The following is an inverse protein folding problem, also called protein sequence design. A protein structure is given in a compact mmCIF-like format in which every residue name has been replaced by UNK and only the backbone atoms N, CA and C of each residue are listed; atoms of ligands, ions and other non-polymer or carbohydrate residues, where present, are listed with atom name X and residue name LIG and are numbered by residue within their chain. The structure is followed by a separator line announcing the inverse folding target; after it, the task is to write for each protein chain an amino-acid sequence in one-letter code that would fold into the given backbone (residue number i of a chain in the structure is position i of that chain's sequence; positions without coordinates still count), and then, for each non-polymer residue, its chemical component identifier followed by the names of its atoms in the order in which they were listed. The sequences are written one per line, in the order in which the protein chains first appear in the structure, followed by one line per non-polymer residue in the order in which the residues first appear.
data_IF_948732247807
#
_entry.id   IF_948732247807
#
_cell.length_a   1.000
_cell.length_b   1.000
_cell.length_c   1.000
_cell.angle_alpha   90.00
_cell.angle_beta   90.00
_cell.angle_gamma   90.00
#
_symmetry.space_group_name_H-M   'P 1'
#
loop_
_entity.id
_entity.type
_entity.pdbx_description
1 polymer ?
#
# COMPACT_ATOMS: atom_id res chain seq x y z
N UNK A 1 -23.39 13.26 18.29
CA UNK A 1 -22.77 12.18 19.26
C UNK A 1 -23.03 10.85 18.83
N UNK A 2 -22.35 10.23 17.78
CA UNK A 2 -22.55 8.87 17.69
C UNK A 2 -21.92 8.07 18.10
N UNK A 3 -22.24 7.44 18.71
CA UNK A 3 -22.42 5.59 19.44
C UNK A 3 -21.31 5.07 18.77
N UNK A 4 -19.93 5.21 19.30
CA UNK A 4 -19.06 3.90 18.24
C UNK A 4 -19.76 2.98 19.05
N UNK A 5 -19.85 1.97 18.06
CA UNK A 5 -20.43 0.57 19.17
C UNK A 5 -19.24 -0.15 19.04
N UNK A 6 -18.77 -0.23 20.06
CA UNK A 6 -17.62 -1.07 20.80
C UNK A 6 -17.98 -2.96 20.49
N UNK A 7 -17.43 -3.27 19.07
CA UNK A 7 -17.12 -4.17 18.69
C UNK A 7 -16.42 -5.51 19.78
N UNK A 8 -17.32 -6.40 20.20
CA UNK A 8 -16.72 -6.92 21.29
C UNK A 8 -15.40 -7.77 20.35
N UNK A 9 -14.28 -7.74 21.59
CA UNK A 9 -13.01 -8.57 21.04
C UNK A 9 -13.06 -9.95 20.48
N UNK A 10 -12.20 -9.84 19.46
CA UNK A 10 -12.91 -10.80 18.35
C UNK A 10 -12.87 -12.40 19.08
N UNK A 11 -11.60 -12.85 20.25
CA UNK A 11 -11.91 -13.87 21.02
C UNK A 11 -12.91 -14.14 21.58
N UNK A 12 -13.60 -13.23 22.51
CA UNK A 12 -15.17 -13.24 22.66
C UNK A 12 -15.83 -13.95 22.21
N UNK A 13 -16.38 -13.40 20.94
CA UNK A 13 -16.68 -13.98 19.63
C UNK A 13 -16.77 -15.13 19.34
N UNK A 14 -15.39 -15.68 19.16
CA UNK A 14 -14.66 -16.89 19.06
C UNK A 14 -15.05 -17.95 20.20
N UNK A 15 -15.25 -17.77 21.24
CA UNK A 15 -15.45 -18.19 22.46
C UNK A 15 -16.85 -18.64 22.83
N UNK A 16 -17.94 -17.40 22.21
CA UNK A 16 -19.41 -18.09 22.17
C UNK A 16 -19.39 -18.67 20.87
N UNK A 17 -19.18 -18.64 19.53
CA UNK A 17 -19.19 -19.66 18.78
C UNK A 17 -18.76 -21.13 19.57
N UNK A 18 -18.09 -21.64 19.74
CA UNK A 18 -17.22 -22.22 20.48
C UNK A 18 -18.17 -23.03 21.63
N UNK A 19 -18.79 -22.52 22.08
CA UNK A 19 -19.56 -22.50 23.51
C UNK A 19 -20.77 -23.35 22.94
N UNK A 20 -21.45 -22.63 22.00
CA UNK A 20 -22.97 -22.66 21.29
C UNK A 20 -22.64 -23.97 20.78
N UNK A 21 -21.52 -23.71 19.79
CA UNK A 21 -21.94 -25.31 18.61
C UNK A 21 -21.02 -26.60 20.11
N UNK A 22 -21.06 -26.37 20.93
CA UNK A 22 -20.11 -27.87 21.51
C UNK A 22 -21.05 -28.18 22.29
N UNK A 23 -22.00 -27.14 22.78
CA UNK A 23 -23.46 -27.15 23.62
C UNK A 23 -24.61 -27.79 23.17
N UNK A 24 -24.50 -27.20 21.81
CA UNK A 24 -25.24 -27.94 20.55
C UNK A 24 -25.33 -29.56 20.02
N UNK A 25 -24.49 -29.44 20.19
CA UNK A 25 -23.65 -31.12 19.58
C UNK A 25 -23.93 -32.01 21.01
N UNK A 26 -23.59 -31.63 22.67
CA UNK A 26 -23.50 -32.34 23.25
C UNK A 26 -25.14 -32.09 23.62
N UNK A 27 -25.72 -31.73 23.33
CA UNK A 27 -27.57 -31.65 23.42
C UNK A 27 -28.06 -32.19 22.55
N UNK A 28 -27.66 -32.22 21.54
CA UNK A 28 -28.37 -32.98 20.40
C UNK A 28 -28.04 -34.78 20.58
N UNK A 29 -26.86 -34.88 20.98
CA UNK A 29 -26.12 -36.22 21.67
C UNK A 29 -27.41 -36.51 23.37
N UNK A 30 -27.47 -36.15 23.65
CA UNK A 30 -27.91 -36.09 24.77
C UNK A 30 -29.87 -36.55 24.48
N UNK A 31 -29.87 -36.09 23.62
CA UNK A 31 -31.29 -36.33 23.07
C UNK A 31 -31.44 -37.17 22.14
N UNK A 32 -30.73 -37.83 21.16
CA UNK A 32 -30.84 -38.97 20.45
C UNK A 32 -30.40 -40.24 21.48
N UNK A 33 -29.61 -40.15 22.35
CA UNK A 33 -29.33 -41.41 23.67
C UNK A 33 -30.77 -41.27 24.62
N UNK A 34 -31.64 -40.51 24.49
CA UNK A 34 -32.96 -40.73 25.30
C UNK A 34 -33.73 -41.37 24.06
N UNK A 35 -33.82 -41.62 22.87
CA UNK A 35 -34.46 -42.27 21.40
C UNK A 35 -33.92 -43.89 21.42
N UNK A 36 -32.48 -43.85 21.56
CA UNK A 36 -31.72 -44.85 21.17
C UNK A 36 -31.36 -45.76 22.45
N UNK A 37 -31.98 -46.96 22.82
CA UNK A 37 -30.75 -47.63 23.78
C UNK A 37 -29.44 -47.60 24.03
N UNK A 38 -28.94 -47.41 24.64
CA UNK A 38 -27.61 -47.40 25.13
C UNK A 38 -26.47 -47.15 24.42
N UNK A 39 -26.35 -47.35 23.13
CA UNK A 39 -24.92 -46.58 22.27
C UNK A 39 -25.91 -45.69 21.18
N UNK A 40 -25.18 -44.90 21.22
CA UNK A 40 -25.18 -43.40 20.88
C UNK A 40 -24.04 -43.77 19.54
N UNK A 41 -24.17 -44.13 18.27
CA UNK A 41 -23.77 -43.98 17.24
C UNK A 41 -23.25 -43.30 16.59
N UNK A 42 -24.38 -42.15 17.23
CA UNK A 42 -24.16 -41.02 15.91
C UNK A 42 -23.48 -39.63 16.44
N UNK A 43 -22.66 -39.84 17.82
CA UNK A 43 -21.88 -39.08 19.07
C UNK A 43 -21.24 -38.36 18.17
N UNK A 44 -20.06 -39.45 17.48
CA UNK A 44 -18.67 -39.50 17.09
C UNK A 44 -19.26 -38.29 15.73
N UNK A 45 -20.05 -38.70 14.87
CA UNK A 45 -20.39 -38.14 13.60
C UNK A 45 -21.04 -36.41 13.51
N UNK A 46 -21.91 -36.61 15.18
CA UNK A 46 -22.38 -35.12 15.93
C UNK A 46 -21.06 -33.52 16.17
N UNK A 47 -19.61 -34.40 17.00
CA UNK A 47 -18.89 -33.89 17.33
C UNK A 47 -18.12 -33.69 15.96
N UNK A 48 -18.06 -34.49 14.97
CA UNK A 48 -16.80 -34.00 13.75
C UNK A 48 -17.44 -32.66 13.14
N UNK A 49 -19.09 -33.63 13.07
CA UNK A 49 -19.80 -31.95 12.28
C UNK A 49 -19.40 -30.32 13.36
N UNK A 50 -19.73 -30.73 14.22
CA UNK A 50 -19.28 -29.32 15.57
C UNK A 50 -17.95 -29.12 15.35
N UNK A 51 -17.13 -29.40 15.25
CA UNK A 51 -15.47 -29.14 15.01
C UNK A 51 -15.39 -28.44 13.20
N UNK A 52 -15.98 -29.01 12.40
CA UNK A 52 -16.15 -28.40 11.06
C UNK A 52 -16.88 -26.88 11.36
N UNK A 53 -18.07 -26.69 12.06
CA UNK A 53 -18.53 -26.26 12.08
C UNK A 53 -18.05 -24.79 13.29
N UNK A 54 -17.57 -24.95 14.10
CA UNK A 54 -16.14 -24.25 14.76
C UNK A 54 -14.85 -23.51 14.01
N UNK A 55 -14.45 -24.47 13.01
CA UNK A 55 -13.73 -24.23 12.24
C UNK A 55 -13.81 -23.16 11.45
N UNK A 56 -15.01 -23.54 10.71
CA UNK A 56 -16.06 -22.19 9.81
C UNK A 56 -16.15 -21.07 10.08
N UNK A 57 -16.85 -20.87 11.31
CA UNK A 57 -17.26 -19.59 12.12
C UNK A 57 -15.98 -18.77 12.67
N UNK A 58 -15.17 -19.36 13.42
CA UNK A 58 -14.04 -18.93 13.96
C UNK A 58 -13.20 -18.76 13.32
N UNK A 59 -11.97 -17.71 13.90
CA UNK A 59 -11.03 -17.82 12.87
C UNK A 59 -9.26 -17.99 13.45
N UNK A 60 -9.03 -18.48 12.62
CA UNK A 60 -6.90 -19.74 13.03
C UNK A 60 -7.21 -20.92 13.47
N UNK A 61 -6.36 -21.84 13.52
CA UNK A 61 -6.47 -22.93 13.75
C UNK A 61 -6.67 -23.44 14.73
N UNK A 62 -6.07 -22.62 16.26
CA UNK A 62 -6.13 -22.79 17.68
C UNK A 62 -7.90 -23.07 17.66
N UNK A 63 -9.00 -22.36 17.53
CA UNK A 63 -10.36 -23.04 18.27
C UNK A 63 -10.25 -24.13 17.10
N UNK A 64 -10.33 -24.42 16.04
CA UNK A 64 -10.72 -25.72 15.63
C UNK A 64 -9.89 -27.30 16.09
N UNK A 65 -9.15 -26.98 16.69
CA UNK A 65 -8.14 -27.93 17.34
C UNK A 65 -8.52 -27.83 18.87
N UNK A 66 -9.22 -27.15 19.37
CA UNK A 66 -9.14 -27.19 20.93
C UNK A 66 -10.62 -28.40 20.73
N UNK A 67 -11.25 -27.44 20.29
CA UNK A 67 -12.78 -28.54 19.47
C UNK A 67 -12.58 -29.44 18.97
N UNK A 68 -11.65 -30.19 18.52
CA UNK A 68 -11.18 -31.49 18.26
C UNK A 68 -10.78 -32.83 19.30
N UNK A 69 -10.06 -32.02 20.14
CA UNK A 69 -9.47 -32.22 21.31
C UNK A 69 -10.64 -32.40 22.54
N UNK A 70 -11.42 -31.58 22.99
CA UNK A 70 -12.73 -31.15 23.44
C UNK A 70 -13.54 -32.46 23.23
N UNK A 71 -13.51 -32.61 21.65
CA UNK A 71 -14.61 -33.42 21.03
C UNK A 71 -14.54 -35.07 21.05
N UNK A 72 -13.11 -35.27 21.33
CA UNK A 72 -12.48 -36.21 21.52
C UNK A 72 -12.59 -37.27 22.91
N UNK A 73 -12.71 -36.00 23.75
CA UNK A 73 -12.76 -36.26 25.42
C UNK A 73 -14.21 -36.17 25.55
N UNK A 74 -14.89 -35.47 25.05
CA UNK A 74 -16.14 -35.10 25.45
C UNK A 74 -16.88 -36.59 25.23
N UNK A 75 -16.84 -37.19 23.60
CA UNK A 75 -17.35 -38.83 23.09
C UNK A 75 -17.40 -39.73 24.37
N UNK A 76 -15.85 -39.58 24.53
CA UNK A 76 -15.24 -40.88 25.10
C UNK A 76 -16.22 -40.84 26.77
N UNK A 77 -15.66 -39.62 27.16
CA UNK A 77 -16.41 -39.64 28.18
C UNK A 77 -17.97 -39.40 28.82
N UNK A 78 -18.77 -38.90 27.84
CA UNK A 78 -20.28 -38.79 28.39
C UNK A 78 -21.30 -39.94 27.41
N UNK A 79 -20.73 -40.61 25.79
CA UNK A 79 -20.89 -41.51 25.45
C UNK A 79 -20.52 -43.09 24.98
N UNK A 80 -19.57 -43.24 25.48
CA UNK A 80 -18.97 -44.12 25.56
C UNK A 80 -19.20 -44.63 26.57
N UNK A 81 -19.31 -46.58 26.35
CA UNK A 81 -19.67 -47.19 27.65
C UNK A 81 -18.40 -48.05 27.51
N UNK A 82 -17.60 -48.00 29.77
CA UNK A 82 -18.60 -47.43 31.03
C UNK A 82 -18.47 -45.64 30.41
N UNK A 83 -20.04 -45.46 30.74
CA UNK A 83 -20.32 -44.22 31.04
C UNK A 83 -19.59 -43.15 32.27
N UNK A 84 -18.81 -41.98 32.05
CA UNK A 84 -18.15 -41.17 33.07
C UNK A 84 -16.76 -41.69 33.32
N UNK A 85 -16.47 -42.69 32.57
CA UNK A 85 -14.98 -43.33 32.99
C UNK A 85 -14.49 -43.18 31.67
N UNK A 86 -12.87 -42.82 31.69
CA UNK A 86 -11.85 -42.87 30.47
C UNK A 86 -11.91 -44.29 29.95
N UNK A 87 -12.11 -44.98 28.99
CA UNK A 87 -12.08 -46.31 28.78
C UNK A 87 -11.33 -46.14 27.27
N UNK A 88 -9.88 -46.17 27.11
CA UNK A 88 -9.75 -46.82 26.16
C UNK A 88 -9.26 -48.07 25.21
N UNK A 89 -9.83 -48.93 26.11
CA UNK A 89 -9.32 -49.95 26.06
C UNK A 89 -10.41 -51.10 25.28
N UNK A 90 -11.28 -50.33 24.81
CA UNK A 90 -12.42 -51.18 24.02
C UNK A 90 -11.35 -51.05 22.48
N UNK A 91 -11.87 -52.48 22.43
CA UNK A 91 -11.57 -52.67 20.70
C UNK A 91 -12.17 -51.88 19.33
N UNK A 92 -11.17 -50.78 18.99
CA UNK A 92 -11.84 -49.89 17.87
C UNK A 92 -11.77 -48.60 18.41
N UNK A 93 -11.67 -48.06 19.04
CA UNK A 93 -11.80 -46.62 20.27
C UNK A 93 -11.26 -45.89 19.67
N UNK A 94 -9.88 -46.29 20.12
CA UNK A 94 -8.65 -45.65 19.90
C UNK A 94 -8.40 -45.15 18.45
N UNK A 95 -8.84 -46.20 17.65
CA UNK A 95 -8.81 -45.93 15.83
C UNK A 95 -9.57 -44.37 15.69
N UNK A 96 -10.77 -44.90 16.02
CA UNK A 96 -11.98 -44.19 15.74
C UNK A 96 -11.70 -42.30 15.94
N UNK A 97 -10.73 -42.50 17.87
CA UNK A 97 -10.91 -40.99 18.24
C UNK A 97 -9.23 -40.78 17.50
N UNK A 98 -8.17 -40.99 16.73
CA UNK A 98 -7.30 -40.88 16.18
C UNK A 98 -8.13 -40.13 14.50
N UNK A 99 -8.53 -41.27 14.30
CA UNK A 99 -9.34 -40.44 12.74
C UNK A 99 -9.90 -39.26 13.08
N UNK A 100 -11.12 -39.17 14.13
CA UNK A 100 -11.40 -37.76 14.64
C UNK A 100 -10.74 -36.64 14.89
N UNK A 101 -9.95 -37.25 15.32
CA UNK A 101 -8.75 -36.01 15.68
C UNK A 101 -7.88 -35.68 14.20
N UNK A 102 -7.66 -36.65 13.32
CA UNK A 102 -6.82 -36.00 12.11
C UNK A 102 -8.07 -35.65 10.96
N UNK A 103 -9.20 -36.18 11.09
CA UNK A 103 -10.05 -35.24 10.32
C UNK A 103 -10.41 -33.71 10.65
N UNK A 104 -10.67 -33.55 11.93
CA UNK A 104 -10.48 -32.51 12.53
C UNK A 104 -9.46 -31.23 12.17
N UNK A 105 -8.16 -31.61 12.34
CA UNK A 105 -6.96 -31.09 11.77
C UNK A 105 -7.21 -30.93 10.50
N UNK A 106 -7.22 -31.96 9.54
CA UNK A 106 -7.12 -31.49 8.24
C UNK A 106 -8.61 -30.48 8.10
N UNK A 107 -9.44 -30.64 8.70
CA UNK A 107 -10.56 -30.02 8.31
C UNK A 107 -10.51 -28.48 8.61
N UNK A 108 -9.89 -28.27 9.54
CA UNK A 108 -9.12 -27.13 10.53
C UNK A 108 -8.51 -26.44 9.08
N UNK A 109 -7.08 -27.25 9.25
CA UNK A 109 -6.22 -26.46 8.09
C UNK A 109 -6.77 -26.09 6.48
N UNK A 110 -7.62 -26.95 6.25
CA UNK A 110 -8.36 -26.37 5.06
C UNK A 110 -9.29 -25.48 4.88
N UNK A 111 -9.94 -25.68 5.98
CA UNK A 111 -10.66 -24.40 6.34
C UNK A 111 -10.05 -22.92 6.13
N UNK A 112 -8.99 -23.25 6.89
CA UNK A 112 -7.93 -21.51 7.25
C UNK A 112 -7.51 -20.89 5.85
N UNK A 113 -7.16 -22.20 5.24
CA UNK A 113 -5.92 -21.72 4.04
C UNK A 113 -7.00 -21.47 3.04
N UNK A 114 -8.41 -21.58 3.07
CA UNK A 114 -9.30 -21.24 2.05
C UNK A 114 -9.58 -20.19 2.17
N UNK A 115 -9.85 -19.47 3.62
CA UNK A 115 -9.99 -18.28 4.27
C UNK A 115 -8.98 -17.92 3.64
N UNK A 116 -7.71 -17.70 3.45
CA UNK A 116 -6.66 -16.90 3.42
C UNK A 116 -6.62 -16.74 2.17
N UNK A 117 -6.73 -17.73 1.23
CA UNK A 117 -6.63 -17.42 0.05
C UNK A 117 -7.81 -16.62 -1.17
N UNK A 118 -9.44 -17.12 0.12
CA UNK A 118 -10.12 -15.94 -0.36
C UNK A 118 -10.16 -14.43 0.05
N UNK A 119 -9.16 -14.35 1.13
CA UNK A 119 -8.84 -12.75 1.28
C UNK A 119 -7.93 -12.18 0.43
N UNK A 120 -6.95 -13.24 -0.02
CA UNK A 120 -5.79 -12.68 -0.72
C UNK A 120 -6.33 -12.04 -2.11
N UNK A 121 -6.98 -13.03 -2.50
CA UNK A 121 -7.68 -12.38 -4.25
C UNK A 121 -8.73 -11.59 -3.47
N UNK A 122 -9.60 -11.45 -2.70
CA UNK A 122 -10.20 -9.83 -2.42
C UNK A 122 -9.67 -8.86 -2.40
N UNK A 123 -8.10 -8.37 -1.77
CA UNK A 123 -7.19 -7.58 -1.82
C UNK A 123 -6.79 -7.61 -3.04
N UNK A 124 -6.28 -8.63 -3.87
CA UNK A 124 -5.73 -8.36 -5.11
C UNK A 124 -6.62 -7.75 -6.39
N UNK A 125 -7.75 -8.52 -6.05
CA UNK A 125 -9.16 -8.04 -7.07
C UNK A 125 -9.63 -6.36 -6.68
N UNK A 126 -9.18 -6.03 -5.41
CA UNK A 126 -9.57 -4.21 -5.29
C UNK A 126 -8.56 -3.64 -5.67
N UNK A 127 -7.38 -4.36 -5.70
CA UNK A 127 -6.05 -3.31 -5.74
C UNK A 127 -5.85 -3.19 -7.46
N UNK A 128 -6.57 -4.57 -8.30
CA UNK A 128 -6.63 -4.62 -9.69
C UNK A 128 -7.73 -3.68 -10.10
N UNK A 129 -8.80 -3.57 -9.54
CA UNK A 129 -10.09 -2.47 -9.79
C UNK A 129 -9.76 -1.09 -9.77
N UNK A 130 -8.63 -0.69 -9.09
CA UNK A 130 -7.94 0.35 -8.31
C UNK A 130 -7.19 1.18 -9.79
N UNK A 131 -6.34 -0.03 -10.15
CA UNK A 131 -5.34 0.61 -11.12
C UNK A 131 -6.23 0.84 -12.31
N UNK A 132 -7.40 0.06 -12.68
CA UNK A 132 -8.04 -0.25 -13.92
C UNK A 132 -8.47 0.88 -13.78
N UNK A 133 -9.08 1.49 -13.04
CA UNK A 133 -9.78 2.65 -12.97
C UNK A 133 -9.20 3.92 -12.48
N UNK A 134 -7.76 3.79 -11.96
CA UNK A 134 -6.92 4.93 -12.47
C UNK A 134 -6.13 5.21 -13.83
N UNK A 135 -6.12 3.85 -14.17
CA UNK A 135 -5.90 4.36 -15.83
C UNK A 135 -6.70 4.24 -16.96
N UNK A 136 -8.23 3.88 -16.87
CA UNK A 136 -8.86 4.79 -17.25
C UNK A 136 -9.10 6.47 -17.38
N UNK A 137 -9.16 6.80 -15.58
CA UNK A 137 -9.43 8.15 -15.40
C UNK A 137 -8.24 9.08 -16.60
N UNK A 138 -7.10 8.65 -16.57
CA UNK A 138 -5.80 9.25 -16.87
C UNK A 138 -6.25 9.15 -18.31
N UNK A 139 -6.68 8.60 -19.07
CA UNK A 139 -6.91 8.31 -20.77
C UNK A 139 -7.82 9.23 -21.11
N UNK A 140 -8.81 9.58 -19.72
CA UNK A 140 -9.97 10.61 -19.77
C UNK A 140 -10.00 12.01 -19.83
N UNK A 141 -8.73 12.04 -18.70
CA UNK A 141 -8.46 13.37 -18.56
C UNK A 141 -7.27 13.98 -19.32
N UNK A 142 -6.53 13.14 -20.26
CA UNK A 142 -5.80 13.25 -21.45
C UNK A 142 -6.51 13.92 -22.27
N UNK A 143 -7.42 13.52 -22.78
CA UNK A 143 -8.14 13.81 -24.41
C UNK A 143 -8.50 15.46 -23.53
N UNK A 144 -9.35 15.30 -23.17
CA UNK A 144 -9.85 17.07 -22.84
C UNK A 144 -8.51 18.04 -22.47
N UNK A 145 -7.31 17.28 -22.13
CA UNK A 145 -6.14 18.27 -21.79
C UNK A 145 -5.64 18.84 -23.46
N UNK A 146 -5.77 17.69 -24.02
CA UNK A 146 -5.14 17.89 -25.85
C UNK A 146 -5.87 18.97 -26.22
N UNK A 147 -7.22 18.65 -25.80
CA UNK A 147 -8.30 20.08 -26.62
C UNK A 147 -7.68 21.29 -25.94
N UNK A 148 -7.82 21.25 -24.88
CA UNK A 148 -7.84 22.56 -24.36
C UNK A 148 -6.61 23.42 -24.84
N UNK A 149 -5.20 22.79 -24.62
CA UNK A 149 -3.71 22.89 -25.16
C UNK A 149 -4.32 23.30 -26.55
N UNK A 150 -4.88 22.52 -27.44
CA UNK A 150 -4.66 22.58 -28.62
C UNK A 150 -5.60 24.08 -28.68
N UNK A 151 -6.34 24.07 -28.45
CA UNK A 151 -7.03 25.47 -28.31
C UNK A 151 -6.82 26.73 -27.78
N UNK A 152 -6.58 26.76 -26.23
CA UNK A 152 -5.23 27.96 -26.24
C UNK A 152 -4.14 28.26 -27.24
N UNK A 153 -3.76 27.24 -27.75
CA UNK A 153 -2.44 28.05 -28.68
C UNK A 153 -2.93 28.42 -29.79
N UNK A 154 -4.20 27.84 -30.62
CA UNK A 154 -4.86 28.55 -31.86
C UNK A 154 -5.46 29.88 -31.36
N UNK A 155 -6.01 30.30 -30.04
CA UNK A 155 -6.61 31.58 -29.67
C UNK A 155 -5.07 32.56 -29.48
N UNK A 156 -4.05 32.14 -28.86
CA UNK A 156 -2.97 32.75 -28.67
C UNK A 156 -2.28 33.15 -30.36
N UNK A 157 -2.39 32.72 -31.03
CA UNK A 157 -1.75 32.57 -32.30
C UNK A 157 -2.61 34.29 -32.89
N UNK A 158 -3.81 34.08 -32.83
CA UNK A 158 -5.03 35.12 -33.45
C UNK A 158 -4.57 36.60 -32.50
N UNK A 159 -4.22 38.04 -33.85
CA UNK A 159 -3.76 38.88 -33.45
C UNK A 159 -4.89 40.00 -32.28
N UNK A 160 -5.62 39.45 -31.56
CA UNK A 160 -7.17 40.62 -31.87
C UNK A 160 -7.22 40.48 -30.05
N UNK A 161 -6.54 39.29 -29.41
CA UNK A 161 -6.75 39.15 -28.17
C UNK A 161 -6.19 40.54 -26.42
N UNK A 162 -7.63 40.82 -26.40
CA UNK A 162 -6.61 42.19 -25.08
C UNK A 162 -6.15 41.19 -23.99
N UNK A 163 -5.19 42.26 -23.39
CA UNK A 163 -3.64 42.00 -22.66
C UNK A 163 -4.76 40.59 -21.53
N UNK A 164 -5.99 41.06 -20.74
CA UNK A 164 -6.28 40.21 -19.99
C UNK A 164 -6.58 38.84 -20.62
N UNK A 165 -7.32 39.25 -22.02
CA UNK A 165 -7.98 37.87 -22.67
C UNK A 165 -6.32 36.34 -22.88
N UNK A 166 -5.82 37.35 -22.99
CA UNK A 166 -4.19 36.78 -22.92
C UNK A 166 -3.81 35.66 -21.98
N UNK A 167 -4.09 36.85 -20.42
CA UNK A 167 -4.10 36.21 -19.28
C UNK A 167 -4.69 34.61 -19.18
N UNK A 168 -5.71 35.09 -19.24
CA UNK A 168 -7.08 33.82 -19.15
C UNK A 168 -6.76 32.66 -19.90
N UNK A 169 -6.32 32.66 -21.11
CA UNK A 169 -5.68 31.65 -21.54
C UNK A 169 -4.63 30.94 -21.04
N UNK A 170 -4.08 31.78 -20.34
CA UNK A 170 -2.37 31.13 -20.08
C UNK A 170 -3.17 30.76 -18.34
N UNK A 171 -3.43 31.03 -18.13
CA UNK A 171 -3.49 30.32 -16.91
C UNK A 171 -4.67 29.10 -17.18
N UNK A 172 -5.87 28.91 -18.36
CA UNK A 172 -6.70 27.73 -18.82
C UNK A 172 -5.28 26.38 -19.19
N UNK A 173 -4.08 26.70 -19.90
CA UNK A 173 -3.09 26.26 -20.06
C UNK A 173 -2.31 26.19 -19.18
N UNK A 174 -2.14 26.56 -18.23
CA UNK A 174 -1.36 25.87 -17.09
C UNK A 174 -1.87 25.50 -16.26
N UNK A 175 -3.67 25.53 -15.84
CA UNK A 175 -4.41 24.25 -15.47
C UNK A 175 -4.67 23.33 -16.18
N UNK A 176 -4.93 23.37 -17.38
CA UNK A 176 -4.43 21.95 -18.42
C UNK A 176 -3.44 21.00 -17.96
N UNK A 177 -2.14 21.57 -18.30
CA UNK A 177 -1.16 20.94 -17.80
C UNK A 177 -0.98 20.60 -16.21
N UNK A 178 -1.51 21.06 -15.07
CA UNK A 178 -2.06 20.43 -13.56
C UNK A 178 -2.44 19.27 -14.09
N UNK A 179 -3.46 19.44 -14.31
CA UNK A 179 -4.44 18.38 -14.83
C UNK A 179 -4.03 17.07 -14.94
N UNK A 180 -2.43 17.03 -16.11
CA UNK A 180 -1.95 16.30 -16.92
C UNK A 180 -1.37 15.38 -15.67
N UNK A 181 -0.24 16.21 -14.96
CA UNK A 181 0.94 15.95 -13.97
C UNK A 181 -0.06 15.13 -12.75
N UNK A 182 -1.11 15.99 -12.67
CA UNK A 182 -1.95 15.05 -11.24
C UNK A 182 -2.42 13.41 -12.12
N UNK A 183 -2.73 13.55 -13.19
CA UNK A 183 -3.18 12.48 -13.50
C UNK A 183 -1.93 11.14 -13.55
N UNK A 184 -0.79 11.77 -14.39
CA UNK A 184 0.93 11.40 -14.35
C UNK A 184 1.16 10.61 -13.16
N UNK A 185 0.66 11.45 -12.28
CA UNK A 185 1.23 10.97 -11.10
C UNK A 185 0.62 10.16 -10.06
N UNK A 186 -0.96 10.17 -10.21
CA UNK A 186 -2.05 8.85 -10.24
C UNK A 186 -1.69 7.95 -10.09
N UNK A 187 -1.31 7.67 -11.88
CA UNK A 187 -1.17 6.16 -13.09
C UNK A 187 0.81 5.55 -12.01
N UNK A 188 1.41 6.96 -11.80
CA UNK A 188 2.83 6.26 -11.32
C UNK A 188 2.42 5.40 -9.46
N UNK A 189 1.66 6.57 -8.98
CA UNK A 189 1.66 5.71 -7.89
C UNK A 189 1.22 4.12 -7.77
N UNK A 190 0.11 4.14 -8.68
CA UNK A 190 -1.18 2.80 -8.75
C UNK A 190 -0.10 1.63 -9.70
N UNK A 191 1.01 2.02 -10.63
CA UNK A 191 1.62 1.01 -11.40
C UNK A 191 2.56 0.49 -10.01
N UNK A 192 3.42 1.24 -8.99
CA UNK A 192 3.99 1.10 -8.16
C UNK A 192 4.06 0.47 -6.58
N UNK A 193 2.25 0.40 -6.15
CA UNK A 193 1.76 -0.42 -5.37
C UNK A 193 1.50 -1.43 -6.02
N UNK A 194 1.90 -2.37 -6.98
CA UNK A 194 1.52 -3.28 -6.86
C UNK A 194 3.12 -4.02 -6.71
N UNK A 195 2.81 -5.16 -5.65
CA UNK A 195 4.07 -6.02 -5.59
C UNK A 195 4.04 -7.09 -7.00
N UNK A 196 5.43 -6.51 -7.51
CA UNK A 196 5.59 -7.27 -8.71
C UNK A 196 6.13 -6.62 -10.15
N UNK A 197 5.53 -5.49 -10.10
CA UNK A 197 5.77 -4.69 -11.15
C UNK A 197 7.61 -4.40 -11.36
N UNK A 198 8.36 -5.37 -12.51
CA UNK A 198 9.15 -5.18 -13.17
C UNK A 198 9.73 -4.06 -13.97
N UNK A 199 10.47 -3.15 -13.26
CA UNK A 199 11.15 -1.60 -13.93
C UNK A 199 11.88 -2.12 -15.08
N UNK A 200 11.83 -2.26 -16.37
CA UNK A 200 13.21 -2.10 -17.10
C UNK A 200 13.97 -1.40 -16.80
N UNK A 201 15.27 -1.74 -16.41
CA UNK A 201 16.12 -0.78 -15.39
C UNK A 201 17.32 -1.33 -16.85
N UNK A 202 17.90 -0.05 -16.98
CA UNK A 202 19.14 0.18 -18.34
C UNK A 202 20.69 0.85 -17.30
N UNK A 203 21.48 0.71 -17.53
CA UNK A 203 23.00 1.22 -16.96
C UNK A 203 23.11 3.17 -17.65
N UNK A 204 22.51 4.32 -16.84
CA UNK A 204 21.93 5.11 -17.15
C UNK A 204 23.11 6.30 -16.69
N UNK A 205 23.56 7.16 -17.12
CA UNK A 205 24.82 8.26 -16.56
C UNK A 205 23.46 8.74 -15.85
N UNK A 206 23.72 8.95 -14.50
CA UNK A 206 23.47 10.18 -13.20
C UNK A 206 23.37 11.50 -13.55
N UNK A 207 24.40 12.25 -14.09
CA UNK A 207 24.57 13.45 -14.65
C UNK A 207 23.67 13.83 -16.10
N UNK A 208 23.64 12.78 -16.81
CA UNK A 208 22.82 13.50 -17.82
C UNK A 208 21.46 13.39 -17.57
N UNK A 209 20.76 12.55 -16.81
CA UNK A 209 19.74 12.53 -16.37
C UNK A 209 19.32 13.93 -15.34
N UNK A 210 20.18 13.92 -14.53
CA UNK A 210 20.30 15.18 -13.52
C UNK A 210 20.09 16.58 -14.65
N UNK A 211 21.06 16.45 -16.03
CA UNK A 211 20.90 17.65 -16.52
C UNK A 211 19.82 18.14 -17.38
N UNK A 212 19.30 16.57 -17.87
CA UNK A 212 17.90 16.84 -18.33
C UNK A 212 16.58 17.27 -17.71
N UNK A 213 16.93 17.00 -16.20
CA UNK A 213 15.54 17.53 -15.60
C UNK A 213 15.82 18.89 -15.13
N UNK A 214 17.00 19.35 -15.25
CA UNK A 214 17.02 20.97 -14.78
C UNK A 214 16.59 21.55 -16.31
N UNK A 215 17.35 21.39 -17.18
CA UNK A 215 16.76 21.74 -18.51
C UNK A 215 15.19 21.66 -18.91
N UNK A 216 14.61 20.55 -18.14
CA UNK A 216 13.07 20.50 -18.61
C UNK A 216 12.52 21.28 -17.37
N UNK A 217 12.69 21.69 -16.03
CA UNK A 217 12.64 22.43 -14.74
C UNK A 217 12.14 23.95 -15.59
N UNK A 218 13.45 23.84 -16.00
CA UNK A 218 13.61 26.12 -16.56
C UNK A 218 12.79 25.91 -17.82
N UNK A 219 12.42 24.98 -18.62
CA UNK A 219 11.77 25.24 -19.90
C UNK A 219 10.20 25.54 -19.20
N UNK A 220 9.82 24.54 -18.74
CA UNK A 220 8.27 24.53 -17.83
C UNK A 220 7.59 25.73 -16.25
N UNK A 221 8.98 26.06 -15.49
CA UNK A 221 9.18 27.12 -14.72
C UNK A 221 9.57 28.09 -14.94
N UNK A 222 8.99 29.35 -14.86
CA UNK A 222 9.44 30.50 -14.95
C UNK A 222 10.63 30.93 -13.93
N UNK A 223 11.02 30.68 -13.49
CA UNK A 223 12.36 30.98 -12.49
C UNK A 223 13.60 30.95 -12.65
N UNK A 224 14.29 31.89 -12.38
CA UNK A 224 15.46 32.01 -12.50
C UNK A 224 16.23 31.83 -11.28
N UNK A 225 15.83 31.02 -10.48
CA UNK A 225 16.62 30.45 -9.43
C UNK A 225 17.79 29.62 -9.89
N UNK A 226 19.20 30.05 -9.59
CA UNK A 226 20.65 29.57 -9.66
C UNK A 226 20.25 28.30 -9.02
N UNK A 227 21.07 27.42 -9.70
CA UNK A 227 21.19 26.49 -9.74
C UNK A 227 22.57 25.35 -9.34
N UNK A 228 22.49 24.92 -8.36
CA UNK A 228 24.57 24.46 -7.88
C UNK A 228 24.20 22.51 -8.08
N UNK A 229 25.22 22.35 -8.84
CA UNK A 229 25.40 20.98 -8.97
C UNK A 229 26.41 20.56 -8.68
N UNK A 230 26.64 19.96 -7.82
CA UNK A 230 28.14 18.94 -7.06
C UNK A 230 27.65 18.07 -7.44
N UNK A 231 28.87 17.21 -8.19
CA UNK A 231 29.14 15.78 -8.43
C UNK A 231 30.65 15.28 -8.29
N UNK A 232 30.79 14.00 -8.32
CA UNK A 232 31.94 13.19 -8.52
C UNK A 232 32.99 13.89 -9.81
N UNK A 233 33.95 13.18 -9.81
CA UNK A 233 35.30 13.14 -11.35
C UNK A 233 34.52 12.52 -12.29
N UNK A 234 34.48 11.56 -11.81
CA UNK A 234 34.19 10.10 -12.40
C UNK A 234 32.42 10.16 -12.64
N UNK A 235 31.94 9.54 -13.96
CA UNK A 235 31.16 8.87 -14.71
C UNK A 235 30.06 7.99 -13.69
N UNK A 236 29.12 8.48 -13.23
CA UNK A 236 28.51 7.37 -12.56
C UNK A 236 27.61 6.83 -13.47
N UNK A 237 27.73 5.27 -13.54
CA UNK A 237 26.35 4.34 -14.76
C UNK A 237 25.45 3.67 -12.77
N UNK A 238 24.16 4.05 -13.14
CA UNK A 238 23.37 3.31 -12.35
C UNK A 238 22.40 2.89 -13.01
N UNK A 239 21.75 1.27 -12.54
CA UNK A 239 21.03 0.72 -12.69
C UNK A 239 19.02 1.22 -12.88
N UNK A 240 18.59 2.26 -14.10
CA UNK A 240 17.51 2.56 -13.59
C UNK A 240 17.02 3.00 -14.85
N UNK A 241 15.38 3.40 -14.61
CA UNK A 241 14.73 3.74 -16.10
C UNK A 241 14.89 5.23 -16.03
N UNK A 242 15.52 5.75 -16.82
CA UNK A 242 16.06 7.20 -16.48
C UNK A 242 14.45 8.10 -16.98
N UNK A 243 13.34 7.55 -17.38
CA UNK A 243 12.09 8.75 -17.00
C UNK A 243 11.88 8.43 -15.79
N UNK A 244 11.99 7.34 -15.36
CA UNK A 244 11.25 7.32 -13.95
C UNK A 244 12.22 8.27 -12.98
N UNK A 245 13.19 8.25 -13.05
CA UNK A 245 14.05 9.03 -12.04
C UNK A 245 14.48 10.27 -12.24
N UNK A 246 14.29 10.62 -13.71
CA UNK A 246 13.81 12.25 -14.37
C UNK A 246 12.46 12.88 -13.79
N UNK A 247 11.33 12.09 -13.65
CA UNK A 247 10.49 12.22 -13.06
C UNK A 247 10.40 12.91 -11.54
N UNK A 248 11.21 12.15 -11.18
CA UNK A 248 11.59 12.22 -9.81
C UNK A 248 12.28 13.42 -9.02
N UNK A 249 12.82 13.31 -9.96
CA UNK A 249 14.18 15.11 -10.18
C UNK A 249 12.87 16.32 -10.58
N UNK A 250 12.15 16.13 -11.09
CA UNK A 250 11.39 16.73 -11.35
C UNK A 250 10.29 17.37 -10.81
N UNK A 251 9.82 16.55 -9.88
CA UNK A 251 8.56 16.57 -8.76
C UNK A 251 9.69 17.64 -7.78
N UNK A 252 10.82 17.11 -7.36
CA UNK A 252 11.66 17.76 -6.56
C UNK A 252 11.81 19.46 -6.61
N UNK A 253 12.56 19.72 -7.86
CA UNK A 253 12.64 20.79 -8.39
C UNK A 253 11.45 21.78 -8.45
N UNK A 254 9.87 20.88 -8.84
CA UNK A 254 9.18 21.93 -8.99
C UNK A 254 8.56 22.28 -7.30
N UNK A 255 8.67 21.19 -6.62
CA UNK A 255 8.36 21.32 -5.10
C UNK A 255 9.13 22.27 -4.48
N UNK A 256 10.50 22.87 -4.38
CA UNK A 256 11.25 23.74 -4.40
C UNK A 256 10.65 25.26 -5.02
N UNK A 257 10.42 25.21 -5.95
CA UNK A 257 9.78 26.42 -6.70
C UNK A 257 8.34 26.79 -6.24
N UNK A 258 7.64 26.24 -6.17
CA UNK A 258 6.30 26.40 -5.47
C UNK A 258 6.11 26.71 -4.14
N UNK A 259 6.63 25.68 -3.18
CA UNK A 259 6.44 25.94 -1.77
C UNK A 259 7.98 26.64 -1.02
N UNK A 260 8.92 27.12 -1.64
CA UNK A 260 10.16 27.59 -0.98
C UNK A 260 10.30 29.06 -1.70
N UNK A 261 9.45 30.26 -1.76
CA UNK A 261 9.02 31.33 -2.46
C UNK A 261 10.35 31.95 -1.96
N UNK A 262 10.67 31.76 -0.69
CA UNK A 262 12.09 32.83 -0.50
C UNK A 262 13.19 31.94 -0.83
N UNK A 263 13.28 30.67 -1.11
CA UNK A 263 14.31 30.15 -1.75
C UNK A 263 15.23 31.19 -2.99
N UNK A 264 16.59 31.43 -2.95
CA UNK A 264 17.66 32.47 -3.47
C UNK A 264 18.40 31.08 -4.28
N UNK A 265 18.47 29.94 -4.02
CA UNK A 265 19.36 29.21 -4.89
C UNK A 265 18.72 27.51 -4.50
N UNK A 266 19.20 27.00 -5.41
CA UNK A 266 19.04 25.49 -5.11
C UNK A 266 19.91 24.69 -5.31
N UNK A 267 20.35 23.47 -4.54
CA UNK A 267 21.68 22.77 -4.47
C UNK A 267 21.06 21.35 -5.10
N UNK A 268 21.80 20.59 -6.37
CA UNK A 268 21.88 19.62 -6.48
C UNK A 268 23.10 18.74 -6.24
N UNK A 269 23.38 17.35 -5.45
CA UNK A 269 24.64 17.29 -5.43
C UNK A 269 24.30 15.65 -5.49
N UNK A 270 25.35 15.05 -6.18
CA UNK A 270 25.54 13.80 -6.50
C UNK A 270 26.73 12.80 -5.91
N UNK A 271 26.41 11.61 -5.07
CA UNK A 271 27.41 11.34 -4.54
C UNK A 271 27.46 9.81 -4.29
N UNK A 272 28.35 9.61 -5.11
CA UNK A 272 28.43 7.72 -4.64
C UNK A 272 28.87 7.64 -3.19
N UNK A 273 28.81 6.46 -2.95
CA UNK A 273 28.67 5.63 -1.68
C UNK A 273 29.39 4.03 -1.89
N UNK A 274 30.02 3.76 -2.83
CA UNK A 274 30.10 2.40 -3.29
C UNK A 274 28.71 1.56 -4.04
N UNK A 275 28.02 1.06 -2.86
CA UNK A 275 26.84 -0.09 -3.32
C UNK A 275 25.39 1.21 -3.42
N UNK A 276 25.44 2.45 -3.32
CA UNK A 276 24.43 3.32 -3.41
C UNK A 276 25.12 4.31 -3.93
N UNK A 277 24.18 5.47 -4.95
CA UNK A 277 24.15 6.71 -5.26
C UNK A 277 23.53 7.79 -4.81
N UNK A 278 24.03 8.23 -3.71
CA UNK A 278 22.94 9.41 -3.26
C UNK A 278 22.62 10.47 -4.36
N UNK A 279 21.44 10.98 -4.33
CA UNK A 279 21.00 11.87 -4.98
C UNK A 279 20.55 13.01 -3.77
N UNK A 280 20.78 14.61 -3.85
CA UNK A 280 20.32 15.31 -3.24
C UNK A 280 19.77 16.56 -3.90
N UNK A 281 18.41 17.11 -3.41
CA UNK A 281 17.58 18.51 -3.84
C UNK A 281 17.30 19.42 -2.56
N UNK A 282 18.30 20.44 -2.93
CA UNK A 282 17.89 20.93 -1.58
C UNK A 282 17.81 22.83 -1.91
N UNK A 283 17.05 23.62 -1.28
CA UNK A 283 17.13 25.28 -1.26
C UNK A 283 17.96 25.61 0.26
N UNK A 284 17.51 27.20 -0.01
CA UNK A 284 17.65 28.08 1.09
C UNK A 284 16.84 28.64 1.65
N UNK A 285 15.34 28.34 1.42
CA UNK A 285 14.38 29.02 1.72
C UNK A 285 13.73 28.65 3.12
N UNK A 286 12.40 28.65 3.28
CA UNK A 286 11.75 28.72 4.77
C UNK A 286 11.59 27.19 5.31
N UNK A 287 12.16 26.30 4.83
CA UNK A 287 12.45 24.54 4.98
C UNK A 287 10.71 23.99 4.71
N UNK A 288 10.53 23.16 6.15
CA UNK A 288 9.61 22.14 5.95
C UNK A 288 8.71 22.46 7.40
N UNK A 289 7.52 22.78 7.54
CA UNK A 289 6.68 22.91 8.92
C UNK A 289 7.12 21.17 9.56
N UNK A 290 7.68 20.80 10.88
CA UNK A 290 8.30 19.96 11.84
C UNK A 290 6.99 18.52 11.59
N UNK A 291 5.78 19.34 11.42
CA UNK A 291 4.49 18.58 11.38
C UNK A 291 4.50 18.04 10.26
N UNK A 292 4.72 18.16 9.25
CA UNK A 292 4.65 17.42 8.25
C UNK A 292 5.80 16.70 8.30
N UNK A 293 7.03 16.63 8.34
CA UNK A 293 8.25 16.09 8.24
C UNK A 293 7.97 14.30 7.76
N UNK A 294 7.26 13.70 8.84
CA UNK A 294 6.44 12.24 9.02
C UNK A 294 5.66 11.74 8.09
N UNK A 295 5.13 12.37 7.43
CA UNK A 295 3.68 12.38 6.65
C UNK A 295 3.80 12.81 4.90
N UNK A 296 5.14 13.40 4.88
CA UNK A 296 5.30 14.54 3.66
C UNK A 296 5.09 13.40 2.54
N UNK A 297 5.67 11.94 2.90
CA UNK A 297 5.29 11.21 1.62
C UNK A 297 4.28 9.96 1.31
N UNK A 298 3.17 10.36 2.68
CA UNK A 298 1.69 9.46 2.62
C UNK A 298 0.82 9.52 1.36
N UNK A 299 1.13 10.81 0.81
CA UNK A 299 0.26 11.08 -0.02
C UNK A 299 -1.07 11.47 0.48
N UNK A 300 -1.35 12.14 1.78
CA UNK A 300 -2.23 12.46 2.25
C UNK A 300 -2.25 13.56 3.49
N UNK A 301 -2.69 14.89 3.51
CA UNK A 301 -2.09 15.78 4.39
C UNK A 301 -3.03 16.12 5.38
N UNK A 302 -3.40 15.83 6.58
CA UNK A 302 -4.39 15.95 7.51
C UNK A 302 -5.19 17.33 7.25
N UNK A 303 -6.51 16.88 7.15
CA UNK A 303 -7.55 18.24 7.21
C UNK A 303 -7.33 18.70 8.37
N UNK A 304 -7.00 19.96 7.88
CA UNK A 304 -6.46 21.37 9.68
C UNK A 304 -4.60 21.54 9.45
N UNK A 305 -4.11 21.01 8.93
CA UNK A 305 -2.63 21.06 9.58
C UNK A 305 -2.24 22.01 8.82
N UNK A 306 -2.71 23.21 7.77
CA UNK A 306 -2.36 24.55 7.06
C UNK A 306 -3.36 25.35 6.60
N UNK A 307 -3.53 26.10 6.97
CA UNK A 307 -4.86 27.19 6.34
C UNK A 307 -5.19 27.12 4.98
N UNK A 308 -6.17 26.48 4.69
CA UNK A 308 -6.28 26.89 3.35
C UNK A 308 -5.78 28.15 2.03
N UNK A 309 -4.82 27.58 2.13
CA UNK A 309 -4.54 28.54 0.59
C UNK A 309 -4.27 27.78 -0.48
N UNK A 310 -4.59 28.18 -1.66
CA UNK A 310 -4.40 27.30 -2.58
C UNK A 310 -3.20 26.89 -2.97
N UNK A 311 -2.10 26.74 -2.26
CA UNK A 311 -0.87 26.36 -2.22
C UNK A 311 -0.52 25.30 -1.65
N UNK A 312 -1.36 24.74 -0.93
CA UNK A 312 -1.42 23.67 -0.27
C UNK A 312 -2.02 22.20 -0.70
N UNK A 313 -2.86 22.87 -1.30
CA UNK A 313 -3.97 21.55 -2.07
C UNK A 313 -2.56 20.70 -3.13
N UNK A 314 -1.66 21.03 -3.59
CA UNK A 314 -1.00 20.02 -4.11
C UNK A 314 0.43 19.57 -3.46
N UNK A 315 0.22 19.54 -2.20
CA UNK A 315 2.01 18.91 -1.43
C UNK A 315 1.54 17.39 -1.78
N UNK A 316 0.80 16.68 -1.43
CA UNK A 316 0.45 15.32 -1.36
C UNK A 316 0.88 14.08 -2.07
N UNK A 317 0.58 14.53 -3.47
CA UNK A 317 0.84 13.49 -4.60
C UNK A 317 2.27 13.13 -5.31
N UNK A 318 3.01 14.35 -5.44
CA UNK A 318 4.21 14.16 -5.85
C UNK A 318 5.24 13.98 -5.38
N UNK A 319 5.23 13.73 -4.05
CA UNK A 319 6.30 13.54 -3.02
C UNK A 319 5.84 11.86 -2.67
N UNK A 320 4.76 11.41 -3.07
CA UNK A 320 4.35 9.88 -2.39
C UNK A 320 4.33 9.07 -3.75
N UNK A 321 4.50 9.97 -5.58
CA UNK A 321 5.19 9.34 -6.14
C UNK A 321 6.64 9.45 -6.32
N UNK A 322 7.30 10.01 -5.66
CA UNK A 322 9.02 10.06 -5.78
C UNK A 322 9.00 8.66 -5.21
N UNK A 323 8.51 8.77 -3.61
CA UNK A 323 8.73 7.52 -2.85
C UNK A 323 8.69 6.15 -3.55
N UNK A 324 7.44 6.24 -4.29
CA UNK A 324 6.95 4.83 -5.03
C UNK A 324 7.92 4.19 -6.28
N UNK A 325 8.42 5.27 -6.98
CA UNK A 325 9.59 5.34 -8.13
C UNK A 325 10.90 4.67 -7.65
N UNK A 326 11.08 5.74 -6.48
CA UNK A 326 12.23 5.20 -5.60
C UNK A 326 12.14 3.90 -5.07
N UNK A 327 11.16 3.54 -4.68
CA UNK A 327 11.02 1.99 -4.08
C UNK A 327 11.14 1.26 -4.98
N UNK A 328 10.78 1.13 -5.90
CA UNK A 328 10.27 -0.24 -6.90
C UNK A 328 11.97 0.10 -7.72
N UNK A 329 12.99 0.88 -7.61
CA UNK A 329 14.34 0.94 -7.81
C UNK A 329 14.74 0.18 -7.02
N UNK A 330 14.30 0.17 -5.72
CA UNK A 330 14.86 -0.81 -4.44
C UNK A 330 15.72 0.18 -3.97
N UNK A 331 15.54 1.81 -3.75
CA UNK A 331 16.23 2.97 -2.97
C UNK A 331 15.28 3.47 -1.65
N UNK A 332 15.99 4.11 -1.20
CA UNK A 332 14.72 4.94 -0.67
C UNK A 332 15.05 6.67 -0.19
N UNK A 333 13.85 7.08 0.05
CA UNK A 333 13.56 8.72 -0.28
C UNK A 333 13.88 9.30 1.05
N UNK A 334 14.37 10.52 1.51
CA UNK A 334 13.89 11.14 2.96
C UNK A 334 13.96 12.42 2.68
N UNK A 335 13.44 13.36 3.86
CA UNK A 335 13.50 15.12 3.77
C UNK A 335 13.65 15.24 5.02
N UNK A 336 14.26 16.46 5.09
CA UNK A 336 15.05 16.82 6.37
C UNK A 336 15.08 18.85 6.16
N UNK A 337 15.22 19.28 7.48
CA UNK A 337 15.47 20.85 7.14
C UNK A 337 17.12 20.85 7.19
N UNK A 338 17.23 21.40 6.59
CA UNK A 338 18.68 21.94 6.94
C UNK A 338 19.07 22.76 7.80
N UNK A 339 20.09 22.78 8.05
CA UNK A 339 21.02 23.53 9.30
C UNK A 339 21.52 24.91 8.24
N UNK A 340 20.87 26.01 9.06
CA UNK A 340 21.16 27.30 8.46
C UNK A 340 19.59 27.82 7.57
N UNK A 341 18.24 27.05 7.36
CA UNK A 341 17.50 27.38 6.52
C UNK A 341 17.21 26.59 5.33
N UNK A 342 16.39 26.14 5.04
CA UNK A 342 15.96 25.35 3.66
C UNK A 342 15.43 23.89 3.45
N UNK A 343 15.17 23.68 2.99
CA UNK A 343 14.66 21.86 2.93
C UNK A 343 15.63 21.16 2.21
N UNK A 344 15.38 19.92 2.10
CA UNK A 344 16.67 18.93 2.00
C UNK A 344 15.76 17.31 1.63
N UNK A 345 15.67 16.94 0.74
CA UNK A 345 15.60 15.52 -0.29
C UNK A 345 16.53 15.48 -0.71
N UNK A 346 16.33 13.86 -0.57
CA UNK A 346 17.56 12.96 -0.74
C UNK A 346 16.81 11.65 -0.89
N UNK A 347 17.74 10.87 -1.69
CA UNK A 347 17.43 9.91 -1.94
C UNK A 347 18.41 8.87 -2.98
N UNK A 348 18.50 7.37 -2.84
CA UNK A 348 19.39 6.87 -3.00
C UNK A 348 18.94 5.40 -4.05
N UNK A 349 20.07 5.05 -4.38
CA UNK A 349 20.07 4.15 -5.97
C UNK A 349 20.58 2.83 -5.40
N UNK A 350 20.44 1.86 -5.83
CA UNK A 350 21.83 0.71 -5.87
C UNK A 350 22.31 0.88 -7.00
N UNK A 351 23.91 0.87 -6.79
CA UNK A 351 24.66 1.10 -7.68
C UNK A 351 25.23 -0.68 -7.59
N UNK A 352 25.42 -1.67 -9.16
CA UNK A 352 25.78 -2.85 -8.71
C UNK A 352 26.98 -2.63 -8.60
N UNK A 353 27.78 -3.38 -7.77
CA UNK A 353 29.03 -3.52 -7.14
C UNK A 353 29.78 -4.22 -8.72
N UNK A 354 30.63 -3.32 -8.54
CA UNK A 354 31.74 -3.60 -9.90
C UNK A 354 31.80 -3.66 -11.00
N UNK A 355 31.41 -2.52 -11.72
CA UNK A 355 32.40 -2.21 -13.06
C UNK A 355 33.48 -0.96 -12.89
N UNK A 356 34.59 -1.29 -12.00
CA UNK A 356 35.75 -0.63 -12.13
C UNK A 356 36.77 -1.19 -13.70
#
# INVERSE_FOLDING_TARGET
MQKVSKRAPQWLRDLGVFILVMGGAVGICMLLSACYDDNNPFATSVFILAVVLISRFTNGYLPGVLAAAVGVVGVNYLFTYPFHEFNLSIDGYPLTFAVMLVVSVLVSTLTTQIKRQEQLRYEAEKDRMRANLLRSVSHDIRTPRAAIMGLSATVEEGETLSDEGRGMVEEIRQNAQWLLHLAENILSVTRFSEEGVVIEKSDEVVEEIVGSAIRRFRKNCATDIPIAVTKPEEILLVPMDATLIEQVLLNLLENVARHSPSATEIFIEIRDEGSRVWLTVADNGDGIPPQLLGVLFDGYLPLGAVEASDRSRHMGIGLSVCRAIVRAHGGEIYARNRVGGGAEFRFWLPAEEGHT
#
